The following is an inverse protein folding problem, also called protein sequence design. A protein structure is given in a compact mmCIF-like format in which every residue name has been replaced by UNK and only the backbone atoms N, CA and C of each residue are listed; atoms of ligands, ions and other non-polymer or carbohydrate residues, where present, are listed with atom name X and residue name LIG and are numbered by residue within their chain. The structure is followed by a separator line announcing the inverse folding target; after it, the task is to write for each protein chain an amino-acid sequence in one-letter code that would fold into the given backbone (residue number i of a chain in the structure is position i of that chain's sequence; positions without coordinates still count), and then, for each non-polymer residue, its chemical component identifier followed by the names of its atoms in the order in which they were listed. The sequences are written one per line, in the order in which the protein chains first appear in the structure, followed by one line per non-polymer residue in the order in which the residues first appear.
data_IF_508372952777
#
_entry.id   IF_508372952777
#
_cell.length_a   1.000
_cell.length_b   1.000
_cell.length_c   1.000
_cell.angle_alpha   90.00
_cell.angle_beta   90.00
_cell.angle_gamma   90.00
#
_symmetry.space_group_name_H-M   'P 1'
#
loop_
_entity.id
_entity.type
_entity.pdbx_description
1 polymer ?
#
# COMPACT_ATOMS: atom_id res chain seq x y z
N UNK A 1 -11.45 2.20 -11.89
CA UNK A 1 -11.89 3.69 -11.71
C UNK A 1 -10.11 4.55 -12.25
N UNK A 2 -10.38 5.78 -12.50
CA UNK A 2 -9.33 6.54 -12.52
C UNK A 2 -9.50 7.96 -12.12
N UNK A 3 -8.72 8.24 -11.13
CA UNK A 3 -8.78 9.29 -9.70
C UNK A 3 -7.70 10.35 -10.72
N UNK A 4 -7.22 10.49 -11.74
CA UNK A 4 -6.47 11.27 -12.58
C UNK A 4 -6.91 12.78 -12.50
N UNK A 5 -8.63 12.88 -12.49
CA UNK A 5 -8.77 14.34 -12.46
C UNK A 5 -9.25 15.13 -10.79
N UNK A 6 -8.89 14.09 -10.17
CA UNK A 6 -9.20 15.02 -8.83
C UNK A 6 -8.08 15.86 -8.55
N UNK A 7 -8.78 17.08 -8.04
CA UNK A 7 -8.19 18.39 -7.31
C UNK A 7 -6.69 17.77 -6.40
N UNK A 8 -6.07 18.43 -6.49
CA UNK A 8 -4.43 18.76 -6.08
C UNK A 8 -4.34 20.58 -4.98
N UNK A 9 -3.24 19.80 -3.93
CA UNK A 9 -3.69 21.51 -2.70
C UNK A 9 -3.03 22.30 -4.15
N UNK A 10 -2.39 22.19 -5.75
CA UNK A 10 -2.28 22.69 -6.23
C UNK A 10 -3.44 23.77 -6.79
N UNK A 11 -4.50 23.11 -6.91
CA UNK A 11 -5.73 23.29 -7.70
C UNK A 11 -6.42 24.58 -6.89
N UNK A 12 -6.29 24.48 -5.43
CA UNK A 12 -6.79 25.26 -4.65
C UNK A 12 -6.30 26.70 -3.89
N UNK A 13 -6.89 27.81 -3.54
CA UNK A 13 -6.23 28.82 -2.77
C UNK A 13 -6.27 28.66 -1.01
N UNK A 14 -5.05 28.62 -1.39
CA UNK A 14 -4.83 28.08 0.89
C UNK A 14 -4.30 28.83 1.43
N UNK A 15 -3.93 30.02 0.89
CA UNK A 15 -3.21 31.62 1.56
C UNK A 15 -3.99 32.09 2.64
N UNK A 16 -3.90 32.10 3.62
CA UNK A 16 -4.97 32.76 4.95
C UNK A 16 -5.40 31.73 5.45
N UNK A 17 -5.69 30.84 4.83
CA UNK A 17 -6.83 29.61 5.56
C UNK A 17 -6.10 28.05 5.75
N UNK A 18 -7.37 27.98 7.03
CA UNK A 18 -6.61 27.02 7.87
C UNK A 18 -7.04 25.40 6.76
N UNK A 19 -5.86 24.61 6.90
CA UNK A 19 -6.26 23.50 6.22
C UNK A 19 -5.99 21.77 7.32
N UNK A 20 -6.92 21.68 6.98
CA UNK A 20 -6.85 20.48 7.47
C UNK A 20 -6.25 19.08 6.40
N UNK A 21 -4.77 18.50 7.44
CA UNK A 21 -4.33 17.39 6.55
C UNK A 21 -4.41 16.05 7.21
N UNK A 22 -4.88 15.54 6.66
CA UNK A 22 -5.06 13.99 7.06
C UNK A 22 -3.61 13.42 6.89
N UNK A 23 -2.84 13.21 7.32
CA UNK A 23 -1.82 12.64 7.09
C UNK A 23 -1.54 10.93 7.31
N UNK A 24 -0.51 10.12 6.96
CA UNK A 24 -0.47 8.34 7.85
C UNK A 24 0.78 8.89 8.06
N UNK A 25 0.75 8.72 9.32
CA UNK A 25 1.75 8.99 10.83
C UNK A 25 1.41 7.42 11.62
N UNK A 26 0.68 6.60 11.07
CA UNK A 26 0.65 5.07 11.68
C UNK A 26 2.31 4.31 11.69
N UNK A 27 3.30 5.11 12.42
CA UNK A 27 4.76 4.82 12.45
C UNK A 27 5.36 3.65 13.63
N UNK A 28 5.67 2.86 13.37
CA UNK A 28 6.26 1.64 14.17
C UNK A 28 6.87 2.45 15.40
N UNK A 29 6.57 2.41 16.58
CA UNK A 29 7.27 2.46 17.96
C UNK A 29 7.94 1.35 19.06
N UNK A 30 8.88 1.13 19.29
CA UNK A 30 9.31 0.53 20.74
C UNK A 30 9.41 1.80 21.23
N UNK A 31 9.20 1.88 22.91
CA UNK A 31 8.96 2.08 23.93
C UNK A 31 8.56 3.76 24.01
N UNK A 32 7.82 4.24 22.82
CA UNK A 32 7.69 5.01 22.72
C UNK A 32 8.48 6.30 21.56
N UNK A 33 9.89 5.41 21.10
CA UNK A 33 10.67 6.02 20.71
C UNK A 33 10.25 5.30 18.93
N UNK A 34 10.39 5.79 18.00
CA UNK A 34 9.98 5.79 16.30
C UNK A 34 11.28 5.41 15.82
N UNK A 35 11.10 4.10 15.42
CA UNK A 35 11.99 3.23 15.00
C UNK A 35 12.54 3.05 13.25
N UNK A 36 11.06 3.89 12.94
CA UNK A 36 11.00 4.06 11.31
C UNK A 36 10.13 5.51 11.14
N UNK A 37 10.70 6.80 10.59
CA UNK A 37 9.64 7.63 10.25
C UNK A 37 9.51 8.12 8.97
N UNK A 38 10.11 6.98 8.13
CA UNK A 38 9.19 7.07 6.64
C UNK A 38 8.17 8.03 6.30
N UNK A 39 7.01 7.13 6.78
CA UNK A 39 5.60 7.89 6.84
C UNK A 39 5.55 9.67 6.81
N UNK A 40 6.36 9.96 8.34
CA UNK A 40 6.37 10.97 8.39
C UNK A 40 6.70 12.09 7.20
N UNK A 41 8.32 11.33 6.67
CA UNK A 41 9.03 12.26 5.50
C UNK A 41 7.98 12.01 4.43
N UNK A 42 7.31 11.56 4.64
CA UNK A 42 6.60 11.23 3.05
C UNK A 42 5.72 12.65 3.22
N UNK A 43 5.03 12.89 4.36
CA UNK A 43 4.16 14.08 4.33
C UNK A 43 4.61 15.07 4.18
N UNK A 44 5.77 15.21 4.26
CA UNK A 44 6.38 16.79 4.51
C UNK A 44 6.40 17.48 2.92
N UNK A 45 6.28 16.63 2.07
CA UNK A 45 6.53 17.67 0.71
C UNK A 45 4.80 18.76 0.30
N UNK A 46 3.68 18.03 1.29
CA UNK A 46 2.72 18.19 1.31
C UNK A 46 2.38 19.88 2.12
N UNK A 47 2.63 19.17 3.31
CA UNK A 47 3.05 20.26 4.45
C UNK A 47 3.88 21.45 4.41
N UNK A 48 5.11 21.27 3.42
CA UNK A 48 5.81 22.53 2.99
C UNK A 48 5.09 23.42 2.43
N UNK A 49 4.68 22.57 1.36
CA UNK A 49 4.17 23.64 0.31
C UNK A 49 2.90 24.44 0.80
N UNK A 50 2.45 23.88 1.63
CA UNK A 50 0.81 24.50 2.47
C UNK A 50 1.79 25.74 3.39
N UNK A 51 2.76 25.45 4.18
CA UNK A 51 3.22 26.39 5.20
C UNK A 51 3.85 27.82 4.45
N UNK A 52 4.57 27.24 3.25
CA UNK A 52 5.18 28.29 2.11
C UNK A 52 3.98 28.74 1.12
N UNK A 53 2.62 28.24 1.11
CA UNK A 53 1.97 29.35 0.15
C UNK A 53 0.48 29.73 1.57
N UNK A 54 1.40 30.01 2.72
CA UNK A 54 0.75 30.98 3.79
C UNK A 54 -0.55 30.22 4.46
N UNK A 55 -0.90 28.76 4.48
CA UNK A 55 -1.98 28.25 4.98
C UNK A 55 -1.57 28.50 6.49
N UNK A 56 -2.63 28.29 7.27
CA UNK A 56 -2.08 27.61 8.79
C UNK A 56 -2.77 25.91 8.95
N UNK A 57 -2.10 25.43 9.49
CA UNK A 57 -1.98 23.82 9.38
C UNK A 57 -2.15 22.92 10.01
N UNK A 58 -3.75 22.48 10.34
CA UNK A 58 -3.88 21.40 11.42
C UNK A 58 -3.71 19.93 10.59
N UNK A 59 -2.77 19.01 11.44
CA UNK A 59 -2.49 17.75 10.81
C UNK A 59 -3.68 16.55 12.11
N UNK A 60 -4.21 15.80 11.32
CA UNK A 60 -4.49 14.46 11.99
C UNK A 60 -4.13 13.43 11.40
N UNK A 61 -4.04 12.60 12.12
CA UNK A 61 -3.60 11.14 11.76
C UNK A 61 -4.20 10.17 12.81
N UNK A 62 -4.11 8.84 12.54
CA UNK A 62 -4.33 7.54 13.74
C UNK A 62 -2.54 7.00 13.90
N UNK A 63 -2.68 6.43 15.05
CA UNK A 63 -1.45 5.98 15.32
C UNK A 63 -2.35 4.32 16.12
N UNK A 64 -2.06 3.35 15.59
CA UNK A 64 -2.08 1.77 15.89
C UNK A 64 -3.38 1.80 15.96
N UNK A 65 -4.19 1.00 17.36
CA UNK A 65 -5.43 0.38 17.34
C UNK A 65 -5.78 0.27 18.75
N UNK A 66 -6.01 1.57 19.29
CA UNK A 66 -6.09 2.18 20.75
C UNK A 66 -7.12 1.19 21.61
N UNK A 67 -7.58 0.21 22.47
CA UNK A 67 -8.88 -0.34 22.76
C UNK A 67 -9.08 0.50 24.17
N UNK A 68 -8.30 1.17 25.04
CA UNK A 68 -8.30 0.96 26.74
C UNK A 68 -7.50 2.09 26.54
N UNK A 69 -7.33 2.65 27.70
CA UNK A 69 -6.36 3.77 28.47
C UNK A 69 -5.04 3.64 28.17
N UNK A 70 -4.45 2.54 28.49
CA UNK A 70 -2.94 2.26 28.41
C UNK A 70 -2.62 2.14 27.02
N UNK A 71 -3.53 1.30 26.38
CA UNK A 71 -3.00 1.36 25.39
C UNK A 71 -2.98 2.54 24.42
N UNK A 72 -4.11 3.97 24.58
CA UNK A 72 -3.86 5.26 24.19
C UNK A 72 -3.07 5.77 24.26
N UNK A 73 -2.29 5.38 25.45
CA UNK A 73 -0.77 6.61 25.94
C UNK A 73 0.45 6.02 25.29
N UNK A 74 0.51 4.76 24.60
CA UNK A 74 0.92 4.17 23.61
C UNK A 74 1.11 4.46 22.33
N UNK A 75 -0.23 5.05 22.00
CA UNK A 75 -0.71 5.38 20.62
C UNK A 75 -0.92 7.20 20.73
N UNK A 76 -0.33 7.70 21.83
CA UNK A 76 -0.01 9.18 21.38
C UNK A 76 0.65 9.47 19.89
N UNK A 77 0.36 10.88 19.18
CA UNK A 77 1.17 11.39 18.41
C UNK A 77 2.06 12.09 19.08
N UNK A 78 2.17 13.15 20.07
CA UNK A 78 2.97 13.10 20.93
C UNK A 78 4.51 13.04 19.91
N UNK A 79 4.93 11.56 20.03
CA UNK A 79 6.25 11.78 19.33
C UNK A 79 6.40 12.02 17.88
N UNK A 80 5.38 11.89 17.28
CA UNK A 80 5.02 12.08 15.71
C UNK A 80 5.17 13.49 15.75
N UNK A 81 4.68 14.97 16.11
CA UNK A 81 4.85 15.74 16.43
C UNK A 81 6.41 16.47 16.38
N UNK A 82 6.82 15.80 17.72
CA UNK A 82 8.82 16.54 18.14
C UNK A 82 9.36 15.79 16.56
N UNK A 83 8.95 14.59 16.02
CA UNK A 83 9.56 14.53 14.87
C UNK A 83 9.13 15.41 14.09
N UNK A 84 8.28 15.58 13.50
CA UNK A 84 8.07 16.35 12.47
C UNK A 84 8.72 17.82 12.64
N UNK A 85 8.52 18.32 13.81
CA UNK A 85 9.42 19.90 14.10
C UNK A 85 10.74 19.91 13.83
N UNK A 86 11.45 18.67 14.41
CA UNK A 86 13.13 18.13 13.88
C UNK A 86 12.98 18.31 12.12
N UNK A 87 12.16 17.71 11.24
CA UNK A 87 11.90 17.34 9.64
C UNK A 87 11.83 18.71 9.03
N UNK A 88 10.97 19.82 9.98
CA UNK A 88 10.55 20.76 9.37
C UNK A 88 11.08 21.92 9.51
N UNK A 89 12.38 21.27 10.35
CA UNK A 89 12.84 22.74 10.89
C UNK A 89 12.44 23.96 11.67
N UNK A 90 11.62 23.81 12.22
CA UNK A 90 10.56 24.66 12.98
C UNK A 90 9.77 23.98 13.54
N UNK A 91 8.73 24.65 15.06
CA UNK A 91 8.28 24.30 16.19
C UNK A 91 6.51 24.14 15.31
N UNK A 92 6.44 22.36 15.64
CA UNK A 92 4.75 21.68 15.43
C UNK A 92 4.04 21.79 17.00
N UNK A 93 3.13 22.52 17.24
CA UNK A 93 2.17 22.42 17.86
C UNK A 93 2.25 20.96 18.08
N UNK A 94 1.79 20.68 19.84
CA UNK A 94 0.65 19.35 19.66
C UNK A 94 -0.33 19.72 20.96
N UNK A 95 -1.64 19.29 20.48
CA UNK A 95 -2.45 19.51 21.71
C UNK A 95 -3.28 17.75 21.86
N UNK A 96 -3.34 17.30 23.80
CA UNK A 96 -4.03 16.22 23.63
C UNK A 96 -5.51 16.18 23.04
N UNK A 97 -5.95 16.94 22.45
CA UNK A 97 -7.21 17.05 22.31
C UNK A 97 -7.37 16.91 20.96
N UNK A 98 -8.88 16.97 20.03
CA UNK A 98 -8.68 16.21 18.72
C UNK A 98 -10.06 17.23 18.32
N UNK A 99 -11.33 17.23 18.91
CA UNK A 99 -12.52 18.06 18.58
C UNK A 99 -12.68 19.18 19.59
N UNK A 100 -12.05 18.89 21.08
CA UNK A 100 -12.53 19.67 22.06
C UNK A 100 -12.21 21.15 22.07
N UNK A 101 -12.40 21.71 23.01
CA UNK A 101 -12.04 23.25 23.02
C UNK A 101 -11.04 23.80 23.36
N UNK A 102 -10.08 22.35 23.62
CA UNK A 102 -8.34 23.04 23.31
C UNK A 102 -7.96 23.09 22.12
N UNK A 103 -8.72 21.80 21.05
CA UNK A 103 -7.97 21.75 19.94
C UNK A 103 -8.77 23.17 19.35
N UNK A 104 -9.82 23.29 19.12
CA UNK A 104 -10.58 24.96 18.38
C UNK A 104 -9.79 25.67 19.06
N UNK A 105 -9.58 26.28 20.47
CA UNK A 105 -8.14 27.07 20.56
C UNK A 105 -7.08 27.60 19.95
N UNK A 106 -6.65 26.39 19.64
CA UNK A 106 -5.53 26.38 19.47
C UNK A 106 -5.55 26.44 17.37
N UNK A 107 -6.24 25.70 17.00
CA UNK A 107 -6.66 26.11 15.84
C UNK A 107 -6.84 27.73 15.44
N UNK A 108 -7.65 27.84 15.93
CA UNK A 108 -8.43 29.18 15.76
C UNK A 108 -7.50 30.05 16.27
N UNK A 109 -6.35 29.98 16.90
CA UNK A 109 -5.16 30.68 17.17
C UNK A 109 -3.94 30.98 16.23
N UNK A 110 -4.04 29.57 15.12
CA UNK A 110 -2.88 29.38 14.53
C UNK A 110 -2.98 30.92 13.11
N UNK A 111 -1.26 31.13 13.06
CA UNK A 111 -0.88 31.87 12.20
C UNK A 111 -0.74 31.79 10.89
N UNK A 112 -0.87 31.82 9.54
CA UNK A 112 -0.67 31.50 8.45
C UNK A 112 1.62 30.86 8.66
N UNK A 113 0.93 29.82 8.24
CA UNK A 113 2.92 29.22 8.33
C UNK A 113 3.35 28.44 9.27
N UNK A 114 2.25 28.47 10.73
CA UNK A 114 2.21 27.73 11.66
C UNK A 114 1.64 26.17 11.28
N UNK A 115 2.17 25.36 12.40
CA UNK A 115 1.60 24.25 12.19
C UNK A 115 1.03 23.44 13.56
N UNK A 116 -0.51 22.58 13.52
CA UNK A 116 -0.26 21.57 14.81
C UNK A 116 -1.02 20.17 14.59
N UNK A 117 -0.24 19.68 15.41
CA UNK A 117 -1.01 17.74 15.10
C UNK A 117 -1.61 17.90 16.26
N UNK A 118 -3.04 17.51 16.14
CA UNK A 118 -4.01 17.13 17.13
C UNK A 118 -3.88 15.50 17.39
N UNK A 119 -4.36 15.18 18.78
CA UNK A 119 -4.14 14.03 19.11
C UNK A 119 -4.54 13.14 18.52
N UNK A 120 -4.52 11.55 18.42
CA UNK A 120 -4.86 10.49 17.79
C UNK A 120 -6.77 10.12 17.65
N UNK A 121 -6.99 10.60 16.08
CA UNK A 121 -8.34 10.79 16.01
C UNK A 121 -9.60 8.78 16.10
N UNK A 122 -8.63 8.40 16.03
CA UNK A 122 -9.23 7.03 16.76
C UNK A 122 -9.18 6.31 18.34
N UNK A 123 -8.80 7.49 19.07
CA UNK A 123 -8.97 7.84 20.62
C UNK A 123 -11.04 7.59 20.44
N UNK A 124 -11.41 8.23 19.63
CA UNK A 124 -12.80 8.10 19.27
C UNK A 124 -13.28 7.28 18.62
N UNK A 125 -14.18 6.44 18.53
CA UNK A 125 -14.67 5.08 18.20
C UNK A 125 -15.74 5.94 17.01
N UNK A 126 -15.90 6.71 16.78
CA UNK A 126 -16.74 7.46 16.10
C UNK A 126 -15.67 7.87 14.70
N UNK A 127 -14.58 7.67 15.12
CA UNK A 127 -13.58 8.04 13.93
C UNK A 127 -13.92 6.65 12.49
N UNK A 128 -13.80 5.26 13.03
CA UNK A 128 -13.91 4.23 12.19
C UNK A 128 -15.68 4.00 11.91
N UNK A 129 -16.50 4.39 12.39
CA UNK A 129 -17.68 4.39 12.13
C UNK A 129 -18.21 5.68 10.99
N UNK A 130 -17.22 6.21 10.79
CA UNK A 130 -17.53 7.71 9.83
C UNK A 130 -18.71 8.55 10.39
N UNK A 131 -18.70 8.55 11.75
CA UNK A 131 -19.84 9.25 12.33
C UNK A 131 -19.77 10.92 11.73
N UNK A 132 -20.81 11.18 11.25
CA UNK A 132 -21.22 12.56 10.88
C UNK A 132 -20.97 13.47 11.35
N UNK A 133 -21.33 13.30 13.18
CA UNK A 133 -21.03 14.73 13.55
C UNK A 133 -19.49 14.69 14.46
N UNK A 134 -18.99 14.01 14.47
CA UNK A 134 -17.24 13.43 14.56
C UNK A 134 -16.89 14.07 13.18
N UNK A 135 -17.23 13.77 12.13
CA UNK A 135 -16.43 14.49 10.87
C UNK A 135 -16.76 15.93 11.18
N UNK A 136 -18.05 16.50 11.66
CA UNK A 136 -18.42 17.84 11.48
C UNK A 136 -17.64 18.48 11.85
N UNK A 137 -17.19 18.02 13.02
CA UNK A 137 -16.54 18.84 14.64
C UNK A 137 -14.80 18.73 14.00
N UNK A 138 -14.47 17.40 13.51
CA UNK A 138 -12.90 17.43 13.17
C UNK A 138 -13.19 18.82 11.44
N UNK A 139 -14.23 18.90 10.99
CA UNK A 139 -13.96 19.72 9.42
C UNK A 139 -14.28 21.11 10.18
N UNK A 140 -14.77 21.40 11.22
CA UNK A 140 -14.82 22.94 12.20
C UNK A 140 -13.57 23.38 12.46
N UNK A 141 -12.29 22.84 12.18
CA UNK A 141 -10.96 22.96 12.64
C UNK A 141 -10.34 23.94 11.71
N UNK A 142 -10.89 23.58 9.90
CA UNK A 142 -10.56 23.88 9.23
C UNK A 142 -11.57 25.37 8.30
N UNK A 143 -10.69 25.54 6.97
CA UNK A 143 -11.61 26.00 6.23
C UNK A 143 -11.53 25.33 4.90
N UNK A 144 -10.11 24.42 4.84
CA UNK A 144 -9.91 23.18 3.30
C UNK A 144 -9.53 21.98 4.13
N UNK A 145 -10.36 21.13 3.37
CA UNK A 145 -9.44 19.56 3.61
C UNK A 145 -8.44 18.78 2.77
N UNK A 146 -7.26 18.65 2.71
CA UNK A 146 -6.14 17.75 2.57
C UNK A 146 -6.29 16.03 2.57
N UNK A 147 -6.27 15.50 1.81
CA UNK A 147 -5.92 14.01 1.82
C UNK A 147 -5.27 13.65 1.70
N UNK A 148 -3.83 12.92 2.52
CA UNK A 148 -2.54 12.37 1.64
C UNK A 148 -2.30 11.54 2.52
N UNK A 149 -3.22 10.83 2.88
CA UNK A 149 -2.95 9.58 3.55
C UNK A 149 -3.20 8.11 3.00
N UNK A 150 -2.64 8.12 1.60
CA UNK A 150 -3.46 7.39 0.59
C UNK A 150 -3.40 5.53 1.39
N UNK A 151 -2.76 5.11 2.16
CA UNK A 151 -2.33 3.86 3.26
C UNK A 151 -4.03 3.60 3.53
N UNK A 152 -4.56 4.65 4.12
CA UNK A 152 -5.78 4.77 4.36
C UNK A 152 -6.99 5.10 3.73
N UNK A 153 -6.94 5.10 2.40
CA UNK A 153 -7.61 5.64 1.20
C UNK A 153 -8.74 4.97 1.09
N UNK A 154 -8.74 3.46 1.36
CA UNK A 154 -9.60 2.40 1.67
C UNK A 154 -10.96 2.48 1.94
N UNK A 155 -10.85 3.12 3.23
CA UNK A 155 -11.43 2.90 4.53
C UNK A 155 -12.21 4.13 4.27
N UNK A 156 -13.93 4.12 4.53
CA UNK A 156 -14.52 5.25 4.86
C UNK A 156 -14.39 5.56 6.03
N UNK A 157 -13.77 6.12 6.79
CA UNK A 157 -13.48 6.83 8.28
C UNK A 157 -14.06 8.05 8.08
N UNK A 158 -13.96 8.98 9.30
CA UNK A 158 -14.61 9.95 9.33
C UNK A 158 -13.55 11.36 9.64
N UNK A 159 -12.15 10.85 9.50
CA UNK A 159 -10.79 11.96 9.13
C UNK A 159 -10.43 11.25 7.86
N UNK A 160 -10.80 10.69 6.57
CA UNK A 160 -10.11 10.37 5.74
C UNK A 160 -11.46 10.35 4.71
N UNK A 161 -13.09 10.38 4.68
CA UNK A 161 -13.64 10.51 3.80
C UNK A 161 -14.97 11.32 4.07
N UNK A 162 -15.11 11.36 5.72
CA UNK A 162 -16.64 12.56 6.24
C UNK A 162 -16.35 13.57 6.01
N UNK A 163 -14.97 13.91 6.92
CA UNK A 163 -14.85 15.59 6.35
C UNK A 163 -14.78 16.16 5.02
N UNK A 164 -14.73 15.36 4.30
CA UNK A 164 -15.14 16.03 2.74
C UNK A 164 -16.69 16.48 2.66
N UNK A 165 -17.48 16.04 3.14
CA UNK A 165 -19.07 16.42 3.35
C UNK A 165 -18.99 17.81 3.73
N UNK A 166 -18.10 18.37 4.44
CA UNK A 166 -18.11 19.65 4.98
C UNK A 166 -17.20 20.97 5.00
N UNK A 167 -16.17 20.33 3.95
CA UNK A 167 -15.22 20.89 3.41
C UNK A 167 -14.80 21.02 2.21
N UNK A 168 -14.28 21.93 1.15
CA UNK A 168 -13.65 21.74 -0.06
C UNK A 168 -12.60 21.14 0.22
N UNK A 169 -12.42 19.76 -0.72
CA UNK A 169 -11.14 18.45 -0.39
C UNK A 169 -10.76 18.23 -1.48
N UNK A 170 -9.29 18.61 -1.51
CA UNK A 170 -8.53 17.89 -2.51
C UNK A 170 -7.49 17.05 -1.91
N UNK A 171 -6.40 16.82 -2.88
CA UNK A 171 -5.40 15.68 -2.31
C UNK A 171 -4.22 16.65 -2.47
N UNK A 172 -3.70 15.92 -1.32
CA UNK A 172 -2.12 16.19 -1.27
C UNK A 172 -1.18 15.39 -2.15
N UNK A 173 0.03 15.67 -2.26
CA UNK A 173 1.27 15.25 -3.20
C UNK A 173 1.69 13.77 -2.94
N UNK A 174 1.34 13.27 -1.83
CA UNK A 174 1.24 11.70 -1.73
C UNK A 174 0.58 10.85 -2.64
N UNK A 175 -1.25 11.00 -2.34
CA UNK A 175 -2.08 11.01 -3.04
C UNK A 175 -1.68 10.92 -4.54
N UNK A 176 -1.85 12.20 -4.64
CA UNK A 176 -1.19 12.92 -6.08
C UNK A 176 -0.39 11.96 -7.12
N UNK A 177 0.76 11.65 -6.14
CA UNK A 177 1.84 10.48 -7.05
C UNK A 177 0.93 9.33 -7.40
N UNK A 178 0.45 8.71 -5.63
CA UNK A 178 -0.12 7.15 -5.64
C UNK A 178 -0.95 7.16 -7.24
N UNK A 179 -2.34 7.73 -7.03
CA UNK A 179 -3.24 7.99 -7.90
C UNK A 179 -2.43 8.22 -9.85
N UNK A 180 -1.53 8.68 -10.10
CA UNK A 180 -1.08 9.42 -11.16
C UNK A 180 -0.33 8.23 -11.53
N UNK A 181 0.59 7.74 -11.02
CA UNK A 181 1.54 6.56 -11.24
C UNK A 181 0.34 5.17 -12.01
N UNK A 182 -0.25 4.83 -10.79
CA UNK A 182 -0.90 3.94 -10.64
C UNK A 182 -1.80 3.73 -11.53
N UNK A 183 -3.00 5.02 -11.86
CA UNK A 183 -3.92 4.98 -12.75
C UNK A 183 -3.01 5.41 -14.19
N UNK A 184 -2.47 5.73 -14.71
CA UNK A 184 -1.41 6.08 -15.50
C UNK A 184 -1.62 4.27 -15.95
N UNK A 185 -0.53 2.97 -15.01
CA UNK A 185 -0.29 2.08 -15.40
C UNK A 185 -1.30 1.26 -15.45
N UNK A 186 -2.11 1.40 -15.27
CA UNK A 186 -3.23 0.59 -15.65
C UNK A 186 -4.54 1.14 -16.54
N UNK A 187 -4.29 2.81 -16.88
CA UNK A 187 -5.25 3.43 -18.27
C UNK A 187 -4.33 3.14 -19.39
N UNK A 188 -3.15 3.44 -19.27
CA UNK A 188 -2.55 3.71 -20.39
C UNK A 188 -0.77 2.72 -20.06
N UNK A 189 -0.91 1.67 -20.48
CA UNK A 189 0.20 1.04 -19.84
C UNK A 189 1.31 1.00 -20.76
N UNK A 190 2.77 1.58 -21.01
CA UNK A 190 3.53 0.93 -21.94
C UNK A 190 3.45 -0.69 -22.27
N UNK A 191 3.34 -1.00 -23.35
CA UNK A 191 3.76 -2.65 -23.34
C UNK A 191 4.63 -3.15 -23.80
N UNK A 192 5.23 -4.36 -23.23
CA UNK A 192 4.32 -5.33 -22.78
C UNK A 192 4.29 -5.11 -21.60
N UNK A 193 3.03 -4.96 -20.99
CA UNK A 193 2.35 -4.88 -19.72
C UNK A 193 2.29 -6.41 -18.96
N UNK A 194 2.97 -6.51 -17.63
CA UNK A 194 3.37 -7.57 -17.08
C UNK A 194 2.96 -7.71 -15.04
N UNK A 195 1.84 -8.08 -14.83
CA UNK A 195 1.98 -7.96 -13.50
C UNK A 195 2.43 -9.10 -12.76
N UNK A 196 3.09 -8.83 -11.68
CA UNK A 196 3.52 -10.33 -11.05
C UNK A 196 2.56 -10.21 -9.41
N UNK A 197 2.14 -11.40 -9.27
CA UNK A 197 1.11 -11.66 -8.20
C UNK A 197 2.06 -12.80 -7.10
N UNK A 198 2.47 -12.81 -5.91
CA UNK A 198 2.31 -13.64 -4.88
C UNK A 198 1.72 -13.97 -3.36
N UNK A 199 1.87 -14.31 -2.89
CA UNK A 199 1.52 -14.80 -1.67
C UNK A 199 0.99 -15.86 -1.22
N UNK A 200 0.10 -16.14 -0.18
CA UNK A 200 -0.51 -17.59 0.16
C UNK A 200 -1.82 -18.07 -0.42
N UNK A 201 -2.18 -17.01 -0.58
CA UNK A 201 -3.98 -17.06 -1.08
C UNK A 201 -4.21 -16.50 -2.65
N UNK A 202 -4.85 -17.87 -2.94
CA UNK A 202 -6.17 -17.00 -4.51
C UNK A 202 -6.89 -15.95 -3.96
N UNK A 203 -7.64 -16.43 -2.68
CA UNK A 203 -8.85 -15.79 -2.00
C UNK A 203 -8.25 -14.56 -2.06
N UNK A 204 -7.13 -14.56 -1.68
CA UNK A 204 -7.17 -12.60 -1.49
C UNK A 204 -6.22 -11.42 -2.26
N UNK A 205 -6.46 -12.37 -3.27
CA UNK A 205 -6.06 -12.06 -4.90
C UNK A 205 -6.99 -12.01 -6.22
N UNK A 206 -8.45 -12.59 -5.79
CA UNK A 206 -9.71 -13.01 -6.68
C UNK A 206 -9.39 -11.26 -7.80
N UNK A 207 -9.82 -10.83 -6.66
CA UNK A 207 -10.38 -8.98 -7.45
C UNK A 207 -9.16 -8.50 -7.90
N UNK A 208 -8.21 -8.67 -7.86
CA UNK A 208 -6.90 -8.07 -8.61
C UNK A 208 -6.61 -8.63 -9.75
N UNK A 209 -6.11 -10.54 -9.58
CA UNK A 209 -6.65 -11.07 -10.73
C UNK A 209 -7.25 -11.08 -11.91
N UNK A 210 -8.73 -11.13 -11.59
CA UNK A 210 -9.96 -10.51 -12.42
C UNK A 210 -9.48 -9.19 -13.14
N UNK A 211 -9.46 -7.65 -12.73
CA UNK A 211 -9.16 -7.13 -13.10
C UNK A 211 -7.90 -6.71 -13.82
N UNK A 212 -6.65 -7.41 -13.54
CA UNK A 212 -5.21 -7.25 -14.02
C UNK A 212 -5.98 -8.06 -15.54
N UNK A 213 -6.41 -9.34 -15.44
CA UNK A 213 -6.61 -9.60 -17.10
C UNK A 213 -6.90 -9.25 -17.79
N UNK A 214 -7.92 -8.02 -17.94
CA UNK A 214 -8.18 -7.35 -18.63
C UNK A 214 -7.42 -6.56 -19.30
N UNK A 215 -6.05 -6.47 -18.67
CA UNK A 215 -5.28 -5.26 -18.76
C UNK A 215 -3.69 -5.63 -19.30
N UNK A 216 -3.39 -7.10 -19.01
CA UNK A 216 -2.26 -7.30 -18.83
C UNK A 216 -2.02 -8.33 -19.96
N UNK A 217 -0.44 -7.99 -20.55
CA UNK A 217 -0.72 -9.13 -21.42
C UNK A 217 0.23 -10.17 -20.73
N UNK A 218 0.67 -10.14 -19.69
CA UNK A 218 1.67 -11.46 -18.85
C UNK A 218 1.11 -11.03 -17.49
N UNK A 219 0.76 -12.38 -16.58
CA UNK A 219 0.85 -12.56 -15.35
C UNK A 219 1.04 -13.32 -14.27
N UNK A 220 2.05 -13.50 -14.17
CA UNK A 220 2.84 -14.28 -13.21
C UNK A 220 2.45 -14.31 -11.67
N UNK A 221 2.28 -15.69 -11.49
CA UNK A 221 2.06 -16.07 -9.82
C UNK A 221 2.87 -17.26 -9.53
N UNK A 222 3.58 -16.27 -8.16
CA UNK A 222 4.27 -17.22 -7.55
C UNK A 222 4.01 -17.01 -6.14
N UNK A 223 4.31 -17.53 -4.92
CA UNK A 223 4.21 -17.88 -3.63
C UNK A 223 3.35 -19.14 -3.25
N UNK A 224 2.80 -19.15 -2.10
CA UNK A 224 1.90 -20.37 -1.66
C UNK A 224 1.20 -20.52 -2.47
N UNK A 225 0.31 -19.15 -3.28
CA UNK A 225 -1.09 -19.14 -4.29
C UNK A 225 -1.37 -20.32 -5.51
N UNK A 226 0.07 -20.65 -6.03
CA UNK A 226 0.76 -21.03 -6.85
C UNK A 226 0.54 -22.50 -7.35
N UNK A 227 0.44 -22.96 -6.07
CA UNK A 227 0.01 -24.03 -5.44
C UNK A 227 -1.19 -24.71 -5.83
N UNK A 228 -1.85 -23.82 -5.70
CA UNK A 228 -3.54 -24.15 -5.96
C UNK A 228 -3.45 -23.92 -7.15
N UNK A 229 -3.51 -22.80 -7.76
CA UNK A 229 -3.12 -23.14 -9.84
C UNK A 229 -2.73 -24.33 -10.38
N UNK A 230 -1.58 -24.94 -9.27
CA UNK A 230 -0.96 -26.18 -10.21
C UNK A 230 -1.67 -27.38 -9.86
N UNK A 231 -2.80 -27.37 -8.46
CA UNK A 231 -3.46 -28.54 -8.32
C UNK A 231 -4.56 -28.04 -9.61
N UNK A 232 -4.98 -27.25 -9.84
CA UNK A 232 -6.49 -26.94 -10.86
C UNK A 232 -5.33 -27.67 -12.30
N UNK A 233 -3.93 -27.70 -12.43
CA UNK A 233 -3.39 -28.27 -13.40
C UNK A 233 -3.41 -29.52 -13.71
N UNK A 234 -3.84 -30.47 -12.32
CA UNK A 234 -3.47 -31.75 -12.13
C UNK A 234 -2.36 -32.31 -11.75
N UNK A 235 -1.40 -30.81 -11.13
CA UNK A 235 -0.03 -31.54 -10.71
C UNK A 235 -0.34 -31.75 -9.23
N UNK A 236 0.84 -32.91 -8.48
CA UNK A 236 0.70 -33.06 -7.37
C UNK A 236 1.47 -31.82 -6.55
N UNK A 237 1.18 -31.26 -5.66
CA UNK A 237 1.89 -30.36 -4.75
C UNK A 237 2.24 -30.68 -3.32
N UNK A 238 2.31 -32.02 -2.94
CA UNK A 238 3.16 -32.80 -1.77
C UNK A 238 2.40 -32.00 -0.84
N UNK A 239 2.86 -31.83 0.70
CA UNK A 239 2.58 -31.10 1.37
C UNK A 239 2.40 -29.26 1.42
N UNK A 240 2.33 -29.21 -0.14
CA UNK A 240 2.46 -27.82 0.01
C UNK A 240 1.07 -26.95 0.45
N UNK A 241 0.87 -25.58 1.13
CA UNK A 241 0.08 -25.19 1.43
C UNK A 241 -0.96 -24.46 0.14
N UNK A 242 -2.23 -24.62 0.41
CA UNK A 242 -3.13 -24.20 -0.95
C UNK A 242 -4.66 -24.40 -0.15
N UNK A 243 -5.09 -23.94 -1.46
CA UNK A 243 -6.67 -23.40 -0.54
C UNK A 243 -7.35 -24.65 -1.72
N UNK A 244 -7.90 -25.61 -1.17
CA UNK A 244 -8.82 -27.11 -1.60
C UNK A 244 -9.99 -26.37 -2.59
N UNK A 245 -10.50 -25.68 -1.47
CA UNK A 245 -11.91 -25.06 -1.60
C UNK A 245 -11.43 -23.83 -3.02
N UNK A 246 -10.75 -23.39 -3.41
CA UNK A 246 -10.46 -22.33 -4.48
C UNK A 246 -9.99 -23.08 -6.10
N UNK A 247 -9.77 -24.57 -5.86
CA UNK A 247 -8.99 -25.20 -6.86
C UNK A 247 -9.85 -24.85 -8.27
N UNK A 248 -10.88 -25.20 -8.11
CA UNK A 248 -12.17 -24.94 -9.60
C UNK A 248 -12.04 -23.46 -9.87
N UNK A 249 -12.02 -22.29 -8.88
CA UNK A 249 -11.93 -20.90 -9.30
C UNK A 249 -10.75 -21.25 -10.01
N UNK A 250 -9.58 -21.60 -9.74
CA UNK A 250 -8.16 -21.35 -10.54
C UNK A 250 -8.64 -22.05 -11.59
N UNK A 251 -9.30 -23.04 -12.07
CA UNK A 251 -9.21 -23.65 -13.36
C UNK A 251 -10.23 -22.21 -14.01
N UNK A 252 -10.99 -21.97 -13.50
CA UNK A 252 -11.81 -20.61 -13.96
C UNK A 252 -11.41 -19.47 -14.48
N UNK A 253 -10.15 -19.11 -13.66
CA UNK A 253 -8.78 -17.97 -13.66
C UNK A 253 -8.31 -18.21 -14.96
N UNK A 254 -7.46 -19.43 -15.21
CA UNK A 254 -6.84 -20.19 -15.99
C UNK A 254 -7.68 -19.79 -17.32
N UNK A 255 -8.56 -20.69 -17.65
CA UNK A 255 -9.38 -20.29 -18.57
C UNK A 255 -9.74 -19.23 -19.19
N UNK A 256 -10.02 -18.26 -18.61
CA UNK A 256 -10.34 -16.63 -18.82
C UNK A 256 -8.58 -16.06 -18.97
N UNK A 257 -8.01 -16.36 -18.28
CA UNK A 257 -6.76 -15.88 -19.09
C UNK A 257 -6.52 -16.68 -20.69
N UNK A 258 -6.52 -17.72 -20.98
CA UNK A 258 -6.09 -18.16 -21.83
C UNK A 258 -7.71 -17.24 -23.03
N UNK A 259 -8.80 -17.33 -22.68
CA UNK A 259 -9.61 -17.18 -23.60
C UNK A 259 -9.44 -15.48 -24.27
N UNK A 260 -8.69 -14.37 -23.04
CA UNK A 260 -7.99 -13.14 -23.11
C UNK A 260 -6.57 -13.34 -24.16
N UNK A 261 -6.21 -14.38 -24.03
CA UNK A 261 -4.79 -14.11 -25.12
C UNK A 261 -3.40 -13.94 -23.62
N UNK A 262 -3.84 -14.23 -22.55
CA UNK A 262 -3.22 -13.68 -21.82
C UNK A 262 -2.33 -14.68 -21.23
N UNK A 263 -0.78 -14.52 -21.41
CA UNK A 263 -0.19 -15.45 -20.73
C UNK A 263 0.42 -15.39 -19.36
N UNK A 264 0.11 -16.58 -18.92
CA UNK A 264 -0.41 -17.02 -17.52
C UNK A 264 0.96 -17.64 -17.22
N UNK A 265 1.73 -17.33 -16.70
CA UNK A 265 2.89 -17.94 -15.94
C UNK A 265 3.25 -18.75 -14.72
N UNK A 266 3.49 -19.70 -14.48
CA UNK A 266 3.11 -21.07 -12.96
C UNK A 266 4.29 -21.10 -12.88
N UNK A 267 4.89 -21.77 -11.39
CA UNK A 267 6.16 -22.19 -11.14
C UNK A 267 6.58 -23.53 -11.89
N UNK A 268 7.00 -24.21 -12.58
CA UNK A 268 7.89 -25.36 -13.64
C UNK A 268 8.29 -26.31 -12.37
N UNK A 269 9.08 -25.69 -11.72
CA UNK A 269 10.25 -26.29 -10.78
C UNK A 269 9.67 -25.53 -9.36
N UNK A 270 9.97 -25.95 -8.19
CA UNK A 270 10.05 -25.66 -6.80
C UNK A 270 11.39 -26.13 -5.99
N UNK A 271 11.57 -24.76 -5.02
CA UNK A 271 12.14 -25.66 -3.71
C UNK A 271 11.07 -25.67 -2.44
N UNK A 272 11.52 -27.15 -2.73
CA UNK A 272 10.58 -27.91 -1.13
C UNK A 272 11.42 -28.12 -0.54
N UNK A 273 10.88 -27.94 0.89
CA UNK A 273 11.57 -28.43 2.15
C UNK A 273 10.27 -29.63 2.92
N UNK A 274 11.25 -30.50 3.59
CA UNK A 274 10.29 -31.71 4.25
C UNK A 274 9.74 -31.12 5.50
N UNK A 275 10.24 -29.61 6.31
CA UNK A 275 9.54 -29.01 7.13
C UNK A 275 9.48 -27.35 7.04
N UNK A 276 8.60 -26.78 7.59
CA UNK A 276 9.14 -25.37 7.42
C UNK A 276 9.86 -24.52 8.81
N UNK A 277 11.01 -24.92 8.06
CA UNK A 277 11.71 -23.99 8.86
C UNK A 277 13.44 -23.96 8.08
N UNK A 278 13.98 -22.44 8.46
CA UNK A 278 15.34 -22.49 8.05
C UNK A 278 16.44 -23.43 7.66
N UNK A 279 16.28 -24.66 8.56
CA UNK A 279 17.32 -25.42 8.34
C UNK A 279 17.16 -26.51 8.22
N UNK A 280 15.25 -26.82 7.53
CA UNK A 280 14.94 -27.65 6.90
C UNK A 280 15.94 -28.42 5.58
N UNK A 281 15.84 -29.64 5.36
CA UNK A 281 16.11 -30.37 4.01
C UNK A 281 15.46 -29.70 2.94
N UNK A 282 16.20 -29.53 2.21
CA UNK A 282 15.66 -29.11 0.78
C UNK A 282 15.78 -29.30 -0.71
N UNK A 283 15.23 -29.88 -1.57
CA UNK A 283 15.43 -30.57 -2.64
C UNK A 283 14.32 -29.68 -3.96
N UNK A 284 14.68 -29.08 -4.97
CA UNK A 284 14.19 -29.06 -6.12
C UNK A 284 13.26 -29.90 -6.82
N UNK A 285 11.73 -29.75 -7.10
CA UNK A 285 11.26 -30.66 -7.48
C UNK A 285 10.58 -30.16 -9.38
N UNK A 286 10.89 -30.93 -10.33
CA UNK A 286 10.33 -30.43 -11.55
C UNK A 286 8.74 -30.74 -11.90
N UNK A 287 8.33 -30.06 -12.00
CA UNK A 287 6.56 -30.41 -11.74
C UNK A 287 5.60 -30.68 -10.89
N UNK A 288 5.92 -32.32 -10.48
CA UNK A 288 5.16 -32.53 -9.20
C UNK A 288 6.21 -32.41 -8.27
N UNK A 289 5.23 -32.09 -6.80
CA UNK A 289 6.64 -32.17 -5.42
C UNK A 289 5.27 -33.72 -5.15
N UNK A 290 6.44 -34.85 -4.53
CA UNK A 290 5.97 -35.67 -3.56
C UNK A 290 5.36 -35.44 -2.22
N UNK A 291 4.86 -36.38 -1.65
CA UNK A 291 4.56 -36.16 -0.56
C UNK A 291 5.16 -36.18 0.76
N UNK A 292 5.53 -34.96 1.32
CA UNK A 292 6.60 -35.28 2.46
C UNK A 292 7.12 -33.66 2.22
N UNK A 293 6.74 -33.14 1.33
CA UNK A 293 7.31 -31.94 0.62
C UNK A 293 6.94 -31.18 0.15
N UNK A 294 6.51 -29.87 0.85
CA UNK A 294 6.17 -28.66 0.88
C UNK A 294 6.88 -27.85 -0.12
N UNK A 295 6.44 -26.86 -0.83
CA UNK A 295 6.98 -25.85 -1.99
C UNK A 295 7.13 -24.78 -0.98
N UNK A 296 8.16 -23.93 -1.07
CA UNK A 296 8.53 -22.64 -0.02
C UNK A 296 9.34 -21.83 -0.66
N UNK A 297 9.56 -21.96 -2.36
CA UNK A 297 9.91 -20.80 -3.33
C UNK A 297 10.22 -21.48 -4.57
N UNK A 298 9.85 -20.77 -5.44
CA UNK A 298 10.32 -21.15 -7.31
C UNK A 298 11.68 -21.59 -6.99
N UNK A 299 11.43 -22.58 -8.51
CA UNK A 299 12.81 -23.56 -8.75
C UNK A 299 14.00 -22.29 -9.70
N UNK A 300 14.82 -22.94 -10.16
CA UNK A 300 15.89 -22.30 -10.68
C UNK A 300 15.73 -21.85 -12.02
N UNK A 301 14.58 -22.77 -12.94
CA UNK A 301 13.53 -22.92 -14.26
C UNK A 301 13.20 -21.94 -14.08
N UNK A 302 11.82 -21.73 -13.28
CA UNK A 302 11.21 -20.73 -13.17
C UNK A 302 11.44 -19.05 -12.78
N UNK A 303 12.37 -18.89 -12.36
CA UNK A 303 13.24 -18.29 -11.47
C UNK A 303 13.83 -17.27 -13.38
N UNK A 304 14.34 -18.34 -14.15
CA UNK A 304 14.70 -17.58 -15.57
C UNK A 304 13.67 -17.36 -16.43
N UNK A 305 12.65 -17.53 -16.32
CA UNK A 305 11.39 -18.26 -17.23
C UNK A 305 11.08 -16.18 -16.39
N UNK A 306 10.76 -16.30 -15.24
CA UNK A 306 10.15 -14.77 -14.88
C UNK A 306 10.72 -13.60 -15.19
N UNK A 307 12.38 -14.13 -14.97
CA UNK A 307 13.13 -12.81 -15.12
C UNK A 307 12.95 -12.64 -17.05
N UNK A 308 12.48 -13.57 -17.89
CA UNK A 308 13.25 -13.58 -19.04
C UNK A 308 11.60 -12.82 -19.50
N UNK A 309 10.45 -13.08 -18.72
CA UNK A 309 9.22 -12.44 -18.71
C UNK A 309 9.54 -10.97 -18.36
N UNK A 310 10.22 -10.15 -17.42
CA UNK A 310 10.30 -9.25 -16.86
C UNK A 310 11.31 -8.30 -17.94
N UNK A 311 12.12 -8.79 -18.16
CA UNK A 311 13.56 -8.34 -19.04
C UNK A 311 12.77 -7.39 -20.19
N UNK A 312 11.90 -7.53 -20.71
CA UNK A 312 11.52 -6.65 -22.44
C UNK A 312 9.55 -5.67 -21.87
N UNK A 313 9.84 -6.18 -20.77
CA UNK A 313 8.48 -5.30 -20.21
C UNK A 313 8.12 -3.91 -20.42
N UNK A 314 7.79 -3.22 -21.11
CA UNK A 314 7.28 -1.79 -20.63
C UNK A 314 6.56 -1.25 -19.54
N UNK A 315 5.65 -2.31 -18.73
CA UNK A 315 4.92 -1.51 -17.63
C UNK A 315 5.12 -3.14 -16.74
N UNK A 316 5.85 -2.93 -15.30
CA UNK A 316 5.71 -4.26 -13.98
C UNK A 316 5.00 -3.62 -13.15
N UNK A 317 3.83 -4.14 -12.42
CA UNK A 317 3.30 -3.84 -11.06
C UNK A 317 3.18 -5.83 -10.53
N UNK A 318 4.33 -5.32 -8.79
CA UNK A 318 4.21 -6.55 -8.25
C UNK A 318 3.86 -6.57 -7.17
N UNK A 319 3.18 -7.53 -6.47
CA UNK A 319 2.56 -7.56 -5.41
C UNK A 319 2.79 -9.09 -4.66
N UNK A 320 3.35 -9.42 -3.84
CA UNK A 320 3.90 -10.46 -2.99
C UNK A 320 4.55 -10.75 -3.19
N UNK A 321 5.43 -11.83 -2.40
CA UNK A 321 6.46 -12.69 -2.68
C UNK A 321 6.70 -13.92 -3.86
N UNK A 322 7.70 -14.43 -3.83
CA UNK A 322 7.99 -15.47 -4.61
C UNK A 322 7.48 -16.60 -3.88
N UNK A 323 8.34 -16.68 -2.38
CA UNK A 323 8.80 -17.74 -1.51
C UNK A 323 9.07 -17.16 -0.50
N UNK A 324 8.81 -17.54 1.19
CA UNK A 324 9.42 -17.65 1.95
C UNK A 324 10.63 -16.78 2.36
N UNK A 325 10.40 -15.75 2.02
CA UNK A 325 11.79 -14.67 1.34
C UNK A 325 12.50 -14.34 2.85
N UNK A 326 11.90 -14.25 4.05
CA UNK A 326 12.42 -14.31 5.42
C UNK A 326 13.45 -14.68 5.59
N UNK A 327 13.37 -16.42 5.05
CA UNK A 327 14.10 -17.56 5.42
C UNK A 327 15.05 -17.29 4.19
N UNK A 328 16.31 -17.23 4.74
CA UNK A 328 17.34 -17.66 3.20
C UNK A 328 17.60 -18.46 2.27
N UNK A 329 17.15 -19.75 2.60
CA UNK A 329 17.05 -20.68 1.54
C UNK A 329 15.85 -20.53 0.59
N UNK A 330 14.77 -19.61 0.79
CA UNK A 330 13.52 -19.92 0.29
C UNK A 330 13.56 -18.65 -0.47
N UNK A 331 14.41 -17.26 -0.09
CA UNK A 331 14.54 -15.81 -0.92
C UNK A 331 14.94 -16.33 -2.18
N UNK A 332 15.74 -16.94 -2.54
CA UNK A 332 16.26 -16.52 -4.24
C UNK A 332 15.02 -16.03 -4.92
N UNK A 333 13.47 -16.58 -5.09
CA UNK A 333 12.72 -16.77 -6.09
C UNK A 333 12.38 -14.89 -5.88
N UNK A 334 11.98 -14.56 -4.98
CA UNK A 334 12.06 -12.79 -4.72
C UNK A 334 13.18 -12.28 -5.23
N UNK A 335 14.45 -12.47 -4.72
CA UNK A 335 15.62 -11.97 -5.03
C UNK A 335 15.97 -11.72 -6.33
N UNK A 336 15.30 -12.99 -6.88
CA UNK A 336 15.35 -12.44 -8.55
C UNK A 336 14.43 -11.68 -9.47
N UNK A 337 13.48 -12.02 -8.93
CA UNK A 337 12.73 -11.23 -9.29
C UNK A 337 12.54 -9.40 -9.07
N UNK A 338 13.43 -9.34 -8.10
CA UNK A 338 13.27 -8.11 -7.39
C UNK A 338 14.71 -7.48 -8.19
N UNK A 339 15.43 -8.44 -8.82
CA UNK A 339 16.56 -7.68 -9.30
C UNK A 339 16.33 -7.66 -11.04
N UNK A 340 15.80 -8.79 -11.52
CA UNK A 340 15.10 -8.49 -12.67
C UNK A 340 14.30 -7.34 -13.11
N UNK A 341 13.54 -7.14 -12.35
CA UNK A 341 12.39 -5.44 -12.12
C UNK A 341 13.42 -4.45 -12.29
N UNK A 342 14.79 -3.89 -11.20
CA UNK A 342 15.34 -3.37 -11.16
C UNK A 342 16.39 -3.37 -12.25
N UNK A 343 16.96 -4.28 -13.05
CA UNK A 343 17.49 -4.12 -13.94
C UNK A 343 16.62 -3.92 -15.61
N UNK A 344 15.39 -4.24 -15.53
CA UNK A 344 14.50 -3.83 -16.96
C UNK A 344 14.24 -2.19 -16.51
N UNK A 345 14.07 -1.59 -18.53
CA UNK A 345 13.47 -0.09 -18.61
C UNK A 345 12.28 -0.46 -17.98
N UNK A 346 11.54 -1.42 -17.65
CA UNK A 346 10.09 -0.86 -17.29
C UNK A 346 9.56 0.43 -16.16
N UNK A 347 8.16 0.39 -16.23
CA UNK A 347 7.63 1.62 -15.17
C UNK A 347 7.26 0.31 -14.11
N UNK A 348 8.19 0.64 -13.44
CA UNK A 348 7.69 -0.56 -11.90
C UNK A 348 6.96 -0.03 -10.72
N UNK A 349 5.97 -0.75 -10.81
CA UNK A 349 5.01 -0.31 -9.08
C UNK A 349 5.35 -1.51 -8.50
N UNK A 350 5.59 -1.34 -7.30
CA UNK A 350 6.09 -2.28 -5.73
C UNK A 350 4.91 -1.88 -5.48
N UNK A 351 4.03 -2.86 -4.83
CA UNK A 351 2.63 -2.89 -3.84
C UNK A 351 3.27 -4.16 -2.86
N UNK A 352 2.30 -3.59 -1.92
CA UNK A 352 1.95 -4.50 -0.58
C UNK A 352 3.45 -4.62 0.26
N UNK A 353 3.30 -4.61 1.73
CA UNK A 353 4.20 -4.24 2.09
C UNK A 353 5.61 -5.54 2.76
N UNK A 354 5.54 -6.82 1.97
CA UNK A 354 6.48 -7.49 1.78
C UNK A 354 7.30 -7.68 0.42
N UNK A 355 6.28 -7.56 -0.42
CA UNK A 355 7.49 -6.83 -1.68
C UNK A 355 7.85 -5.49 -1.48
N UNK A 356 8.08 -4.45 -1.36
CA UNK A 356 8.19 -3.26 -0.16
C UNK A 356 9.27 -3.47 -0.02
N UNK A 357 8.78 -4.27 1.54
CA UNK A 357 10.49 -4.58 2.04
C UNK A 357 11.47 -5.70 1.44
N UNK A 358 11.14 -6.58 1.04
CA UNK A 358 12.05 -7.36 -0.17
C UNK A 358 12.86 -6.21 -0.82
N UNK A 359 12.11 -4.77 -1.79
CA UNK A 359 13.13 -4.58 -2.62
C UNK A 359 14.07 -3.49 -1.77
N UNK A 360 13.68 -2.97 -0.96
CA UNK A 360 14.61 -1.99 0.34
C UNK A 360 15.77 -3.09 0.79
N UNK A 361 15.18 -4.19 1.35
CA UNK A 361 16.20 -5.19 2.18
C UNK A 361 17.36 -5.24 0.96
N UNK A 362 17.09 -5.68 -0.36
CA UNK A 362 17.71 -5.78 -1.35
C UNK A 362 18.88 -4.85 -1.57
N UNK A 363 18.38 -3.37 -1.52
CA UNK A 363 19.18 -2.31 -1.82
C UNK A 363 18.80 -1.83 -3.09
N UNK A 364 17.32 -2.08 -3.87
CA UNK A 364 16.52 -1.96 -5.29
C UNK A 364 16.06 -0.81 -5.04
N UNK A 365 15.44 -0.32 -4.22
CA UNK A 365 14.40 0.82 -3.39
C UNK A 365 14.41 2.30 -4.58
N UNK A 366 15.92 2.23 -4.66
CA UNK A 366 15.93 3.46 -5.80
C UNK A 366 15.85 3.08 -7.40
N UNK A 367 15.99 1.72 -7.65
CA UNK A 367 15.50 1.67 -9.17
C UNK A 367 14.12 1.06 -9.68
N UNK A 368 13.57 1.01 -8.49
CA UNK A 368 11.94 0.99 -8.72
C UNK A 368 11.33 2.37 -9.10
N UNK A 369 10.76 2.55 -10.33
CA UNK A 369 10.02 3.84 -10.78
C UNK A 369 8.73 4.21 -9.40
N UNK A 370 8.14 3.29 -8.24
CA UNK A 370 7.36 3.36 -7.25
C UNK A 370 7.15 2.21 -6.37
N UNK A 371 7.32 3.03 -5.05
CA UNK A 371 7.13 1.88 -4.28
C UNK A 371 5.81 2.34 -3.34
N UNK A 372 4.58 1.51 -3.80
CA UNK A 372 3.71 2.06 -2.97
C UNK A 372 3.27 2.14 -1.57
N UNK A 373 2.73 3.21 -0.88
CA UNK A 373 2.87 3.44 0.58
C UNK A 373 1.28 2.78 0.99
N UNK A 374 0.66 2.71 -0.14
CA UNK A 374 -0.93 1.69 0.55
C UNK A 374 -1.24 0.86 0.85
N UNK A 375 -0.44 -0.38 1.01
CA UNK A 375 -0.49 -1.71 1.31
C UNK A 375 -1.92 -1.99 0.82
N UNK A 376 -2.99 -2.33 1.53
CA UNK A 376 -4.09 -2.42 1.13
C UNK A 376 -5.05 -1.42 0.09
N UNK A 377 -4.71 -0.06 0.41
CA UNK A 377 -5.08 0.74 -0.66
C UNK A 377 -4.76 0.55 -1.87
N UNK A 378 -4.03 0.12 -1.96
CA UNK A 378 -2.95 -0.04 -3.00
C UNK A 378 -3.66 -1.29 -3.72
N UNK A 379 -3.94 -2.62 -3.39
CA UNK A 379 -4.30 -3.88 -3.98
C UNK A 379 -6.16 -3.62 -3.96
N UNK A 380 -6.70 -2.76 -3.47
CA UNK A 380 -7.91 -2.39 -3.95
C UNK A 380 -7.75 -1.62 -4.84
N UNK A 381 -7.03 -0.95 -5.64
CA UNK A 381 -6.82 0.21 -6.43
C UNK A 381 -6.74 -0.72 -7.38
N UNK A 382 -5.80 -1.73 -7.67
CA UNK A 382 -5.40 -2.91 -8.88
C UNK A 382 -6.89 -3.36 -8.41
N UNK A 383 -7.26 -3.56 -8.34
CA UNK A 383 -8.72 -4.48 -8.33
C UNK A 383 -9.72 -3.67 -8.59
N UNK A 384 -9.49 -2.43 -8.78
CA UNK A 384 -10.18 -1.84 -9.29
C UNK A 384 -11.70 -0.81 -8.88
N UNK A 385 -11.49 -1.32 -7.13
CA UNK A 385 -12.61 -0.45 -6.66
C UNK A 385 -12.23 0.35 -6.10
N UNK A 386 -13.53 1.37 -5.38
CA UNK A 386 -13.28 2.16 -5.32
C UNK A 386 -12.56 2.96 -3.68
N UNK A 387 -12.29 4.21 -3.43
CA UNK A 387 -11.07 4.21 -2.84
C UNK A 387 -12.06 5.94 -2.07
N UNK A 388 -12.85 5.52 -0.52
CA UNK A 388 -13.68 6.35 -0.33
C UNK A 388 -12.85 7.38 -0.04
N UNK A 389 -11.70 7.22 0.67
CA UNK A 389 -11.07 8.52 0.78
C UNK A 389 -10.55 9.26 -0.43
N UNK A 390 -10.65 8.97 -1.43
CA UNK A 390 -10.31 9.48 -2.87
C UNK A 390 -11.39 9.99 -4.01
N UNK A 391 -12.34 9.12 -3.76
CA UNK A 391 -13.62 9.11 -3.94
C UNK A 391 -14.59 10.25 -3.62
N UNK A 392 -14.47 10.88 -2.48
CA UNK A 392 -15.05 12.41 -2.13
C UNK A 392 -14.07 13.76 -1.74
N UNK A 393 -13.10 13.50 -3.37
CA UNK A 393 -12.03 14.61 -3.27
C UNK A 393 -12.65 15.35 -4.54
N UNK A 394 -12.39 16.34 -4.58
CA UNK A 394 -13.46 17.10 -5.38
C UNK A 394 -12.81 16.93 -6.91
N UNK A 395 -13.11 17.11 -8.39
CA UNK A 395 -12.75 17.24 -9.39
C UNK A 395 -11.94 18.34 -10.05
N UNK A 396 -11.43 18.30 -10.78
CA UNK A 396 -11.07 19.39 -11.46
C UNK A 396 -12.38 19.99 -12.44
#
# INVERSE_FOLDING_TARGET
MSYLNKKTIEDIDVNGKRVLVRCDFNVPLADGVITDDKRIRESVPTIKYLVEHGAAVVLCSHLGRPKDEESKKKCTLAPVAKRLSELMGREVKFTTDIIGEKAHAMASGLKPGEIMVIENVRFYKEETKNDPEFAKSLASLADIFVNDAFGTAHRAHASTAGVADYLPAVCGYLIQKEISIMGNALANPKRPFVAILGGAKVSDKIGVITNLLDKVDTLIVGGAMAYTFNAARGKKIGDSKFEADKVDLAKEILAKAESKGVKFLLPVDNVAADEFDVNANTKVFEGNIDDGWMGLDIGPKTRQMFAEAVADAGTVIWNGPMGVFEMAPFANGTIVVAKAIAESNAVSIIGGGDSAAAVEQLGFADKMTHISTGGGASLEFLEGLELPGIACLNDK
#
